data_IF_677177964088
#
_entry.id   IF_677177964088
#
_cell.length_a   1.000
_cell.length_b   1.000
_cell.length_c   1.000
_cell.angle_alpha   90.00
_cell.angle_beta   90.00
_cell.angle_gamma   90.00
#
_symmetry.space_group_name_H-M   'P 1'
#
loop_
_entity.id
_entity.type
_entity.pdbx_description
1 polymer ?
#
# COMPACT_ATOMS: atom_id res chain seq x y z
N UNK A 1 0.64 -9.39 -3.25
CA UNK A 1 0.81 -8.26 -4.82
C UNK A 1 -0.58 -8.15 -5.41
N UNK A 2 -1.64 -8.79 -5.96
CA UNK A 2 -2.68 -8.25 -6.09
C UNK A 2 -3.52 -7.73 -5.13
N UNK A 3 -3.70 -8.38 -4.03
CA UNK A 3 -5.16 -7.79 -3.48
C UNK A 3 -4.84 -6.29 -2.60
N UNK A 4 -3.23 -6.07 -2.56
CA UNK A 4 -2.66 -4.70 -1.66
C UNK A 4 -2.81 -3.61 -3.41
N UNK A 5 -3.05 -4.46 -4.74
CA UNK A 5 -3.07 -2.92 -6.20
C UNK A 5 -4.71 -2.95 -6.14
N UNK A 6 -6.18 -3.86 -5.98
CA UNK A 6 -7.13 -3.83 -5.47
C UNK A 6 -7.50 -2.61 -4.63
N UNK A 7 -6.82 -2.72 -3.26
CA UNK A 7 -6.89 -2.19 -2.11
C UNK A 7 -7.06 -0.52 -2.78
N UNK A 8 -5.84 -0.38 -3.56
CA UNK A 8 -5.49 1.22 -3.97
C UNK A 8 -6.51 1.32 -4.87
N UNK A 9 -7.61 0.45 -5.83
CA UNK A 9 -8.66 1.33 -6.52
C UNK A 9 -9.76 1.16 -5.48
N UNK A 10 -10.03 -0.07 -4.55
CA UNK A 10 -11.22 -0.50 -4.05
C UNK A 10 -11.94 1.03 -2.87
N UNK A 11 -10.22 1.24 -2.07
CA UNK A 11 -10.52 2.26 -0.90
C UNK A 11 -11.09 3.39 -1.29
N UNK A 12 -9.85 4.02 -2.09
CA UNK A 12 -10.19 5.50 -2.78
C UNK A 12 -12.02 5.76 -3.44
N UNK A 13 -12.15 4.53 -4.26
CA UNK A 13 -13.77 4.64 -4.91
C UNK A 13 -14.54 4.72 -4.01
N UNK A 14 -14.35 3.82 -2.53
CA UNK A 14 -15.20 3.84 -1.39
C UNK A 14 -15.63 5.05 -0.75
N UNK A 15 -14.40 5.80 -0.39
CA UNK A 15 -14.35 6.81 0.38
C UNK A 15 -14.62 8.07 -0.35
N UNK A 16 -14.74 7.67 -1.92
CA UNK A 16 -14.84 9.12 -3.00
C UNK A 16 -16.30 9.16 -3.02
N UNK A 17 -16.60 7.95 -2.93
CA UNK A 17 -18.41 7.68 -3.35
C UNK A 17 -18.85 8.40 -1.87
N UNK A 18 -18.68 7.81 -0.92
CA UNK A 18 -19.52 8.44 0.62
C UNK A 18 -19.02 9.76 0.59
N UNK A 19 -18.00 10.35 0.37
CA UNK A 19 -17.33 12.27 0.69
C UNK A 19 -18.40 13.37 -0.38
N UNK A 20 -17.54 12.84 -1.76
CA UNK A 20 -17.83 13.16 -2.49
C UNK A 20 -18.62 13.30 -3.95
N UNK A 21 -19.63 12.44 -3.63
CA UNK A 21 -20.33 11.92 -5.31
C UNK A 21 -21.48 12.64 -4.87
N UNK A 22 -21.93 13.31 -4.09
CA UNK A 22 -23.21 14.57 -3.62
C UNK A 22 -22.32 15.60 -4.67
N UNK A 23 -21.21 15.56 -4.63
CA UNK A 23 -20.49 17.56 -4.65
C UNK A 23 -19.84 17.37 -6.34
N UNK A 24 -19.76 16.15 -6.67
CA UNK A 24 -19.88 15.81 -8.02
C UNK A 24 -20.60 16.70 -9.06
N UNK A 25 -19.75 17.46 -9.65
CA UNK A 25 -20.45 18.42 -10.89
C UNK A 25 -20.55 19.77 -10.17
N UNK A 26 -20.76 19.76 -8.65
CA UNK A 26 -21.06 21.13 -8.01
C UNK A 26 -20.15 22.02 -7.79
N UNK A 27 -18.87 21.30 -7.31
CA UNK A 27 -17.28 21.97 -6.94
C UNK A 27 -16.00 21.02 -7.60
N UNK A 28 -15.44 21.57 -7.44
CA UNK A 28 -13.71 21.06 -7.72
C UNK A 28 -13.58 19.45 -6.76
N UNK A 29 -13.86 18.32 -6.35
CA UNK A 29 -13.86 17.18 -5.93
C UNK A 29 -12.13 16.31 -6.48
N UNK A 30 -11.13 15.84 -5.54
CA UNK A 30 -10.26 15.45 -5.43
C UNK A 30 -10.11 13.66 -6.73
N UNK A 31 -9.26 14.19 -7.21
CA UNK A 31 -9.57 12.50 -7.75
C UNK A 31 -9.00 11.31 -7.18
N UNK A 32 -9.33 10.39 -7.80
CA UNK A 32 -9.16 8.71 -7.12
C UNK A 32 -7.84 8.72 -6.66
N UNK A 33 -6.69 9.06 -7.97
CA UNK A 33 -5.39 9.13 -7.56
C UNK A 33 -4.75 10.07 -6.92
N UNK A 34 -5.76 10.76 -6.52
CA UNK A 34 -5.06 12.17 -5.62
C UNK A 34 -5.17 11.44 -4.04
N UNK A 35 -5.80 10.48 -4.10
CA UNK A 35 -6.57 9.86 -2.75
C UNK A 35 -5.25 9.31 -2.10
N UNK A 36 -4.02 9.17 -2.43
CA UNK A 36 -3.30 8.61 -1.66
C UNK A 36 -1.71 9.19 -2.56
N UNK A 37 -1.14 8.39 -1.78
CA UNK A 37 0.48 8.77 -2.21
C UNK A 37 1.05 7.92 -3.12
N UNK A 38 1.42 7.99 -4.34
CA UNK A 38 1.91 7.08 -5.35
C UNK A 38 3.37 6.49 -5.35
N UNK A 39 4.10 7.84 -4.58
CA UNK A 39 5.56 7.19 -4.78
C UNK A 39 5.77 6.27 -3.20
N UNK A 40 4.97 6.36 -2.24
CA UNK A 40 4.79 5.50 -1.40
C UNK A 40 4.34 4.09 -1.59
N UNK A 41 3.21 3.90 -2.12
CA UNK A 41 2.55 2.76 -2.86
C UNK A 41 3.46 2.17 -3.51
N UNK A 42 4.39 2.96 -4.63
CA UNK A 42 5.57 2.69 -5.25
C UNK A 42 6.45 1.46 -4.46
N UNK A 43 6.77 2.73 -3.38
CA UNK A 43 8.19 1.96 -2.53
C UNK A 43 7.57 0.59 -2.04
N UNK A 44 6.25 0.81 -1.29
CA UNK A 44 5.72 -0.39 -0.21
C UNK A 44 6.31 -1.31 -1.62
N UNK A 45 5.46 -1.45 -2.86
CA UNK A 45 5.07 -2.70 -3.48
C UNK A 45 6.64 -2.85 -3.82
N UNK A 46 7.85 -2.14 -4.04
CA UNK A 46 9.12 -2.62 -4.32
C UNK A 46 9.49 -3.70 -3.15
N UNK A 47 10.08 -2.51 -2.11
CA UNK A 47 9.72 -3.19 -0.39
C UNK A 47 9.34 -5.01 -0.44
N UNK A 48 8.27 -5.23 -0.74
CA UNK A 48 7.02 -6.19 -0.30
C UNK A 48 7.62 -6.97 -1.60
N UNK A 49 7.77 -6.45 -2.70
CA UNK A 49 8.73 -7.72 -3.77
C UNK A 49 10.24 -8.27 -3.10
N UNK A 50 10.90 -7.29 -2.63
CA UNK A 50 12.07 -7.71 -2.11
C UNK A 50 12.24 -8.33 -0.66
N UNK A 51 11.45 -8.02 0.28
CA UNK A 51 11.33 -8.75 1.42
C UNK A 51 10.76 -10.18 0.70
N UNK A 52 9.90 -10.45 0.16
CA UNK A 52 9.57 -12.24 -0.13
C UNK A 52 10.04 -12.71 -1.01
N UNK A 53 10.92 -11.98 -2.06
CA UNK A 53 12.44 -12.89 -2.94
C UNK A 53 13.29 -13.16 -1.98
N UNK A 54 13.61 -12.55 -0.96
CA UNK A 54 14.65 -12.05 -0.50
C UNK A 54 14.38 -13.33 1.50
N UNK A 55 13.23 -13.50 1.51
CA UNK A 55 12.87 -14.42 2.83
C UNK A 55 13.16 -15.74 1.63
N UNK A 56 12.47 -15.58 0.51
CA UNK A 56 12.65 -17.18 -0.07
C UNK A 56 14.28 -18.26 -0.27
N UNK A 57 15.32 -16.60 -0.53
CA UNK A 57 16.43 -16.76 -0.51
C UNK A 57 17.48 -17.04 0.73
N UNK A 58 16.74 -16.59 1.60
CA UNK A 58 17.20 -16.45 3.20
C UNK A 58 16.81 -17.82 3.52
N UNK A 59 15.65 -18.56 3.28
CA UNK A 59 15.43 -20.06 3.58
C UNK A 59 16.17 -21.15 3.05
N UNK A 60 16.92 -20.53 1.48
CA UNK A 60 17.64 -21.63 1.02
C UNK A 60 18.78 -21.89 1.07
N UNK A 61 19.57 -20.53 1.81
CA UNK A 61 20.66 -20.30 2.35
C UNK A 61 20.80 -20.55 4.05
N UNK A 62 19.53 -21.37 4.27
CA UNK A 62 19.29 -21.71 5.69
C UNK A 62 19.72 -20.68 6.82
N UNK A 63 20.22 -19.32 6.78
CA UNK A 63 20.17 -18.42 7.63
C UNK A 63 19.68 -17.88 8.46
N UNK A 64 19.19 -17.67 9.20
CA UNK A 64 18.29 -17.23 10.18
C UNK A 64 18.28 -15.81 10.69
N UNK A 65 19.61 -15.35 10.57
CA UNK A 65 19.76 -13.83 10.50
C UNK A 65 19.05 -13.11 9.14
N UNK A 66 19.65 -13.36 8.28
CA UNK A 66 18.57 -12.98 6.64
C UNK A 66 17.11 -13.21 6.84
N UNK A 67 16.73 -14.47 7.51
CA UNK A 67 14.93 -14.53 7.46
C UNK A 67 14.71 -13.45 8.38
N UNK A 68 15.13 -13.34 9.71
CA UNK A 68 14.11 -11.82 10.51
C UNK A 68 14.37 -10.72 9.86
N UNK A 69 15.56 -10.03 9.30
CA UNK A 69 15.94 -8.47 8.46
C UNK A 69 15.08 -8.98 7.11
N UNK A 70 14.64 -10.06 6.82
CA UNK A 70 13.17 -9.71 5.75
C UNK A 70 11.97 -10.09 5.98
N UNK A 71 11.96 -10.60 7.22
CA UNK A 71 10.47 -10.30 7.75
C UNK A 71 10.52 -8.89 8.60
N UNK A 72 11.60 -7.94 8.72
CA UNK A 72 11.37 -6.98 9.59
C UNK A 72 11.48 -5.80 8.13
N UNK A 73 12.12 -6.41 7.05
CA UNK A 73 11.22 -5.36 5.84
C UNK A 73 9.63 -5.19 5.44
N UNK A 74 9.64 -6.82 5.48
CA UNK A 74 7.97 -7.00 5.17
C UNK A 74 7.18 -6.10 5.96
N UNK A 75 7.36 -6.20 7.04
CA UNK A 75 6.95 -5.45 8.03
C UNK A 75 6.98 -3.73 8.31
N UNK A 76 8.29 -3.68 8.10
CA UNK A 76 8.21 -2.36 7.28
C UNK A 76 6.76 -1.75 6.23
N UNK A 77 7.05 -2.57 5.02
CA UNK A 77 6.20 -2.58 3.43
C UNK A 77 4.65 -2.19 4.36
N UNK A 78 4.25 -3.28 5.68
CA UNK A 78 3.03 -3.43 5.59
C UNK A 78 2.51 -2.06 6.71
N UNK A 79 3.30 -1.74 7.25
CA UNK A 79 3.47 -0.10 7.95
C UNK A 79 3.03 0.94 6.71
N UNK A 80 4.09 0.97 5.66
CA UNK A 80 3.55 2.08 4.86
C UNK A 80 2.05 1.81 4.16
N UNK A 81 1.81 0.69 3.81
CA UNK A 81 0.53 -0.06 3.26
C UNK A 81 -0.32 0.78 4.01
N UNK A 82 -0.60 0.32 5.12
CA UNK A 82 -1.62 0.82 6.57
C UNK A 82 -1.63 2.69 6.64
N UNK A 83 -0.37 3.22 6.59
CA UNK A 83 -0.84 4.73 6.74
C UNK A 83 -0.96 4.92 5.40
N UNK A 84 -0.85 4.82 3.70
CA UNK A 84 -1.69 5.08 2.56
C UNK A 84 -2.96 4.91 2.75
N UNK A 85 -3.48 3.52 3.41
CA UNK A 85 -4.84 3.11 3.33
C UNK A 85 -5.80 3.94 4.17
N UNK A 86 -4.92 4.33 5.34
CA UNK A 86 -5.68 5.43 6.80
C UNK A 86 -5.57 6.69 6.08
N UNK A 87 -4.70 7.06 5.43
CA UNK A 87 -4.56 9.30 5.30
C UNK A 87 -5.59 8.94 3.98
N UNK A 88 -6.45 7.58 3.10
CA UNK A 88 -7.35 7.63 1.98
C UNK A 88 -7.92 7.55 2.84
N UNK A 89 -8.63 7.35 4.12
CA UNK A 89 -10.46 6.93 4.81
C UNK A 89 -10.19 8.74 5.58
N UNK A 90 -9.42 9.05 5.86
CA UNK A 90 -9.35 10.52 6.85
C UNK A 90 -9.59 11.88 5.68
N UNK A 91 -8.95 11.14 4.56
CA UNK A 91 -9.38 12.46 3.38
C UNK A 91 -10.70 12.86 2.96
#
# INVERSE_FOLDING_TARGET
MLIVGQMYKILPFLTWYHKYSSKAGLEKVPMLKEMYNESLARAEYYMMIASLAGAVVSLILDSALMVEIFFILMLLSVLIFVFNMIKIMVK
#
